data_IF_147089552814
#
_entry.id   IF_147089552814
#
_cell.length_a   1.000
_cell.length_b   1.000
_cell.length_c   1.000
_cell.angle_alpha   90.00
_cell.angle_beta   90.00
_cell.angle_gamma   90.00
#
_symmetry.space_group_name_H-M   'P 1'
#
loop_
_entity.id
_entity.type
_entity.pdbx_description
1 polymer ?
#
# COMPACT_ATOMS: atom_id res chain seq x y z
N UNK A 1 6.44 -7.76 -8.90
CA UNK A 1 5.72 -7.80 -6.72
C UNK A 1 6.05 -7.14 -6.42
N UNK A 2 5.00 -6.01 -6.33
CA UNK A 2 5.26 -4.64 -5.32
C UNK A 2 5.62 -5.09 -3.53
N UNK A 3 6.43 -5.53 -3.08
CA UNK A 3 7.27 -5.09 -1.56
C UNK A 3 6.93 -4.55 -0.64
N UNK A 4 6.98 -4.47 0.19
CA UNK A 4 6.47 -3.48 1.49
C UNK A 4 7.61 -2.99 1.97
N UNK A 5 7.89 -1.16 2.32
CA UNK A 5 9.23 -1.38 2.73
C UNK A 5 9.92 -1.47 3.99
N UNK A 6 8.75 -2.30 4.64
CA UNK A 6 9.47 -2.98 5.74
C UNK A 6 9.97 -4.44 5.25
N UNK A 7 9.77 -5.24 4.32
CA UNK A 7 10.12 -6.07 3.97
C UNK A 7 11.87 -6.06 3.50
N UNK A 8 11.47 -4.67 2.64
CA UNK A 8 12.42 -4.40 1.76
C UNK A 8 13.80 -4.38 2.93
N UNK A 9 13.65 -3.18 3.92
CA UNK A 9 14.24 -2.55 5.08
C UNK A 9 14.92 -3.42 6.03
N UNK A 10 14.13 -4.77 6.22
CA UNK A 10 14.68 -6.17 6.64
C UNK A 10 15.60 -6.52 5.88
N UNK A 11 15.01 -7.36 4.88
CA UNK A 11 16.23 -7.61 3.93
C UNK A 11 17.25 -7.37 3.76
N UNK A 12 17.31 -6.01 3.28
CA UNK A 12 18.95 -5.14 3.26
C UNK A 12 19.46 -4.70 4.08
N UNK A 13 18.39 -4.90 5.87
CA UNK A 13 19.24 -4.64 7.05
C UNK A 13 19.22 -3.00 7.24
N UNK A 14 18.62 -2.54 6.40
CA UNK A 14 18.37 -0.95 6.15
C UNK A 14 17.70 -0.39 6.84
N UNK A 15 17.49 0.88 7.50
CA UNK A 15 16.35 1.85 8.44
C UNK A 15 15.72 2.23 7.28
N UNK A 16 14.04 2.21 7.37
CA UNK A 16 12.87 2.35 7.10
C UNK A 16 13.32 3.79 6.25
N UNK A 17 13.85 5.00 6.50
CA UNK A 17 13.86 6.19 6.52
C UNK A 17 14.79 5.98 5.34
N UNK A 18 16.29 5.27 5.20
CA UNK A 18 16.97 4.88 4.46
C UNK A 18 16.64 4.27 2.96
N UNK A 19 15.93 2.98 3.16
CA UNK A 19 14.96 2.94 2.15
C UNK A 19 14.25 4.05 1.53
N UNK A 20 13.42 4.41 2.45
CA UNK A 20 12.46 5.36 1.96
C UNK A 20 13.36 6.71 1.27
N UNK A 21 14.49 7.18 1.32
CA UNK A 21 15.57 8.29 0.31
C UNK A 21 16.22 7.56 -0.49
N UNK A 22 16.82 6.07 -0.45
CA UNK A 22 17.21 5.42 -1.56
C UNK A 22 16.27 4.55 -2.97
N UNK A 23 15.21 5.09 -2.39
CA UNK A 23 13.93 4.38 -3.58
C UNK A 23 13.88 4.41 -4.93
N UNK A 24 14.35 6.32 -4.92
CA UNK A 24 14.40 6.59 -6.54
C UNK A 24 15.67 5.81 -6.64
N UNK A 25 16.24 5.15 -6.42
CA UNK A 25 17.56 4.72 -6.87
C UNK A 25 17.44 2.98 -6.69
N UNK A 26 16.53 2.38 -6.51
CA UNK A 26 15.85 0.86 -6.34
C UNK A 26 14.98 0.66 -7.85
N UNK A 27 15.32 -0.63 -8.08
CA UNK A 27 14.88 -1.12 -9.27
C UNK A 27 12.66 -1.01 -9.36
N UNK A 28 12.54 -0.87 -8.62
CA UNK A 28 11.16 -0.83 -8.13
C UNK A 28 10.33 0.59 -8.78
N UNK A 29 11.15 1.16 -8.39
CA UNK A 29 11.64 3.14 -9.06
C UNK A 29 10.87 2.94 -10.49
N UNK A 30 9.83 3.04 -11.04
CA UNK A 30 9.59 3.64 -12.13
C UNK A 30 8.95 4.83 -12.60
N UNK A 31 10.05 5.48 -12.70
CA UNK A 31 9.57 6.96 -13.12
C UNK A 31 9.19 7.00 -14.85
N UNK A 32 8.64 8.31 -15.35
CA UNK A 32 8.39 8.03 -16.79
C UNK A 32 9.40 8.96 -17.40
N UNK A 33 9.45 9.29 -18.74
CA UNK A 33 10.88 9.94 -19.07
C UNK A 33 11.20 10.81 -18.48
N UNK A 34 10.23 11.59 -17.96
CA UNK A 34 10.95 12.82 -17.43
C UNK A 34 11.13 13.04 -15.55
N UNK A 35 11.33 11.51 -15.24
CA UNK A 35 12.01 11.03 -14.00
C UNK A 35 10.64 11.44 -12.90
N UNK A 36 9.47 11.69 -13.64
CA UNK A 36 8.58 11.91 -12.38
C UNK A 36 7.78 10.33 -12.09
N UNK A 37 7.05 10.36 -11.02
CA UNK A 37 6.25 9.53 -10.56
C UNK A 37 4.74 9.65 -11.54
N UNK A 38 4.28 9.02 -12.15
CA UNK A 38 2.47 8.88 -12.63
C UNK A 38 1.74 8.78 -11.66
N UNK A 39 0.71 9.84 -11.36
CA UNK A 39 -0.74 9.55 -9.87
C UNK A 39 -1.43 9.78 -10.99
N UNK A 40 -2.62 8.69 -10.37
CA UNK A 40 -4.06 9.33 -10.67
C UNK A 40 -4.67 10.49 -10.36
N UNK A 41 -5.44 11.47 -10.81
CA UNK A 41 -5.81 12.49 -10.43
C UNK A 41 -7.39 12.27 -9.69
N UNK A 42 -7.72 13.28 -8.78
CA UNK A 42 -9.21 12.90 -8.13
C UNK A 42 -9.64 14.64 -7.79
N UNK A 43 -11.14 14.53 -8.16
CA UNK A 43 -11.44 16.06 -7.88
C UNK A 43 -11.69 16.05 -6.41
N UNK A 44 -11.45 17.11 -5.65
CA UNK A 44 -11.84 17.45 -4.63
C UNK A 44 -13.67 18.08 -4.26
N UNK A 45 -13.81 18.02 -3.23
CA UNK A 45 -15.15 18.73 -2.91
C UNK A 45 -15.54 19.97 -3.43
N UNK A 46 -14.61 20.97 -3.36
CA UNK A 46 -14.55 22.45 -3.85
C UNK A 46 -14.18 22.12 -5.56
N UNK A 47 -14.36 21.06 -5.86
CA UNK A 47 -14.30 20.80 -7.30
C UNK A 47 -12.76 20.79 -8.58
N UNK A 48 -12.04 21.01 -7.85
CA UNK A 48 -10.39 21.49 -8.39
C UNK A 48 -9.96 19.88 -8.04
N UNK A 49 -9.26 19.57 -9.05
CA UNK A 49 -8.51 18.24 -9.60
C UNK A 49 -7.11 18.91 -8.97
N UNK A 50 -6.91 17.18 -8.50
CA UNK A 50 -5.42 17.32 -7.76
C UNK A 50 -4.68 15.87 -7.71
N UNK A 51 -3.75 15.57 -7.88
CA UNK A 51 -2.63 14.51 -7.48
C UNK A 51 -3.95 13.61 -6.41
N UNK A 52 -4.00 12.10 -6.94
CA UNK A 52 -4.77 11.09 -5.75
C UNK A 52 -3.46 10.56 -4.77
N UNK A 53 -3.36 11.34 -3.86
CA UNK A 53 -2.10 11.03 -2.79
C UNK A 53 -2.44 9.68 -2.26
N UNK A 54 -3.85 8.99 -2.60
CA UNK A 54 -4.47 7.85 -1.94
C UNK A 54 -3.87 6.59 -2.90
N UNK A 55 -3.28 5.67 -2.93
CA UNK A 55 -3.13 4.62 -3.92
C UNK A 55 -4.10 4.00 -3.86
N UNK A 56 -4.62 3.24 -5.04
CA UNK A 56 -6.20 2.30 -5.23
C UNK A 56 -5.66 1.13 -4.06
N UNK A 57 -6.57 0.80 -2.91
CA UNK A 57 -6.65 -0.22 -2.33
C UNK A 57 -7.77 -1.13 -2.49
N UNK A 58 -8.38 -1.24 -3.47
CA UNK A 58 -9.84 -1.60 -3.72
C UNK A 58 -9.80 -3.32 -3.84
N UNK A 59 -8.59 -3.85 -4.58
CA UNK A 59 -8.77 -5.51 -4.73
C UNK A 59 -8.09 -5.51 -3.68
N UNK A 60 -7.21 -5.21 -2.84
CA UNK A 60 -6.36 -5.87 -1.15
C UNK A 60 -7.55 -5.52 -0.26
N UNK A 61 -8.32 -4.92 -0.57
CA UNK A 61 -9.20 -4.70 0.53
C UNK A 61 -10.23 -5.59 0.42
N UNK A 62 -10.76 -5.92 -1.12
CA UNK A 62 -11.70 -7.37 -1.02
C UNK A 62 -11.54 -8.78 -0.77
N UNK A 63 -9.73 -8.62 -1.10
CA UNK A 63 -9.07 -9.72 -0.61
C UNK A 63 -9.18 -9.95 0.69
N UNK A 64 -9.10 -8.79 1.58
CA UNK A 64 -9.14 -8.84 2.74
C UNK A 64 -10.46 -9.27 3.10
N UNK A 65 -11.22 -9.17 3.13
CA UNK A 65 -12.61 -9.58 3.17
C UNK A 65 -13.09 -11.09 2.64
N UNK A 66 -12.36 -11.46 2.25
CA UNK A 66 -12.65 -12.71 1.80
C UNK A 66 -12.35 -13.83 2.31
N UNK A 67 -10.98 -13.42 2.88
CA UNK A 67 -10.04 -14.31 3.90
C UNK A 67 -10.89 -14.31 5.25
N UNK A 68 -11.38 -12.80 5.57
CA UNK A 68 -12.24 -12.91 7.00
C UNK A 68 -13.56 -13.74 7.22
N UNK A 69 -14.12 -13.60 5.41
CA UNK A 69 -15.57 -14.75 5.45
C UNK A 69 -14.75 -16.21 5.35
N UNK A 70 -13.66 -16.61 5.22
CA UNK A 70 -13.17 -17.82 5.42
C UNK A 70 -12.88 -18.29 6.49
N UNK A 71 -12.75 -17.23 7.45
CA UNK A 71 -12.53 -18.16 9.01
C UNK A 71 -10.80 -17.30 8.83
N UNK A 72 -10.06 -17.16 8.17
CA UNK A 72 -8.86 -16.78 8.89
C UNK A 72 -8.72 -16.13 9.92
N UNK A 73 -7.67 -15.69 10.72
CA UNK A 73 -7.43 -15.28 12.10
C UNK A 73 -6.87 -13.67 11.26
N UNK A 74 -7.41 -12.10 11.87
CA UNK A 74 -6.66 -11.24 11.68
C UNK A 74 -5.18 -11.41 11.14
N UNK A 75 -4.46 -11.78 12.02
CA UNK A 75 -2.85 -11.77 12.12
C UNK A 75 -2.55 -12.64 10.94
N UNK A 76 -2.90 -13.62 10.29
CA UNK A 76 -2.60 -14.57 9.23
C UNK A 76 -3.12 -13.63 8.38
N UNK A 77 -4.58 -13.04 8.09
CA UNK A 77 -4.91 -12.15 6.79
C UNK A 77 -3.66 -10.81 6.98
N UNK A 78 -2.76 -10.69 7.80
CA UNK A 78 -2.07 -9.40 7.85
C UNK A 78 -0.81 -9.61 7.59
N UNK A 79 -0.05 -11.02 7.75
CA UNK A 79 1.20 -11.53 6.90
C UNK A 79 0.78 -12.13 5.37
N UNK A 80 -0.62 -12.79 4.83
CA UNK A 80 -0.62 -13.05 3.39
C UNK A 80 -0.66 -11.89 2.75
N UNK A 81 -1.69 -10.66 3.55
CA UNK A 81 -1.89 -9.52 2.12
C UNK A 81 -0.52 -8.99 2.38
N UNK A 82 0.23 -9.09 3.69
CA UNK A 82 1.41 -8.12 3.70
C UNK A 82 1.21 -6.75 4.21
N UNK A 83 -0.16 -6.62 5.34
CA UNK A 83 -0.23 -5.41 5.66
C UNK A 83 -0.58 -5.34 7.31
N UNK A 84 -0.66 -4.39 7.71
CA UNK A 84 -0.96 -4.39 9.46
C UNK A 84 -1.92 -4.73 9.85
N UNK A 85 -2.29 -5.42 11.21
CA UNK A 85 -3.42 -5.62 11.58
C UNK A 85 -4.75 -4.69 11.91
N UNK A 86 -3.77 -3.37 12.59
CA UNK A 86 -5.05 -2.41 12.06
C UNK A 86 -5.26 -1.71 10.84
N UNK A 87 -5.02 -2.16 9.70
CA UNK A 87 -5.26 -2.23 8.40
C UNK A 87 -6.37 -3.57 8.42
N UNK A 88 -6.24 -4.20 8.34
CA UNK A 88 -7.49 -5.53 8.24
C UNK A 88 -8.65 -5.09 9.77
N UNK A 89 -8.12 -4.55 10.59
CA UNK A 89 -9.33 -4.36 11.62
C UNK A 89 -10.08 -3.21 10.67
N UNK A 90 -9.62 -1.98 10.41
CA UNK A 90 -10.17 -0.62 9.75
C UNK A 90 -11.29 -1.60 8.42
N UNK A 91 -10.59 -2.24 8.08
CA UNK A 91 -11.47 -2.74 6.26
C UNK A 91 -12.43 -3.36 7.08
N UNK A 92 -12.45 -3.99 7.62
CA UNK A 92 -13.60 -4.60 8.25
C UNK A 92 -14.36 -3.94 8.29
N UNK A 93 -14.43 -3.20 9.67
CA UNK A 93 -14.98 -2.27 10.19
C UNK A 93 -15.66 -1.27 9.37
N UNK A 94 -15.42 -1.01 8.11
CA UNK A 94 -15.72 0.03 7.23
C UNK A 94 -16.87 -0.35 6.33
N UNK A 95 -17.31 -1.20 6.42
CA UNK A 95 -18.79 -1.58 6.02
C UNK A 95 -19.68 -2.20 7.01
N UNK A 96 -19.81 -2.00 8.42
CA UNK A 96 -20.36 -2.00 9.40
C UNK A 96 -21.28 -1.24 9.19
#
# INVERSE_FOLDING_TARGET
MSRSIRAIAAEKGLSKSTVHRRRQSSDDYQPDSDGMVTVDMTKGIDGKLRPNRQVDTTDRDKEIRRLHRDGQSMRSIANEVGCSVGTVHRIINKGK
#
